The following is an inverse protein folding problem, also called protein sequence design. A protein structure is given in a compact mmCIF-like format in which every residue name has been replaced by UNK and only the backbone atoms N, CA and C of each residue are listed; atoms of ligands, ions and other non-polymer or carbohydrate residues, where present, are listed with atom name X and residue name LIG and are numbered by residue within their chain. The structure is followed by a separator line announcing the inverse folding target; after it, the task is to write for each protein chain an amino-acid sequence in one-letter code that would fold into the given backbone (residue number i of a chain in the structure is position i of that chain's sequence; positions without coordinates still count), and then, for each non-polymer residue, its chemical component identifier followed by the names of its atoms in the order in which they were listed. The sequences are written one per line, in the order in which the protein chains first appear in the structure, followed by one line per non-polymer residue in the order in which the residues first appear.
data_IF_208161043344
#
_entry.id   IF_208161043344
#
_cell.length_a   1.000
_cell.length_b   1.000
_cell.length_c   1.000
_cell.angle_alpha   90.00
_cell.angle_beta   90.00
_cell.angle_gamma   90.00
#
_symmetry.space_group_name_H-M   'P 1'
#
loop_
_entity.id
_entity.type
_entity.pdbx_description
1 polymer ?
#
# COMPACT_ATOMS: atom_id res chain seq x y z
N UNK A 1 19.31 41.15 34.51
CA UNK A 1 18.36 41.01 33.85
C UNK A 1 18.61 39.68 32.28
N UNK A 2 18.68 38.31 32.48
CA UNK A 2 18.65 36.91 31.70
C UNK A 2 17.54 37.01 30.97
N UNK A 3 17.89 36.84 29.36
CA UNK A 3 16.78 36.34 28.97
C UNK A 3 16.96 35.05 28.38
N UNK A 4 15.53 34.34 28.69
CA UNK A 4 15.31 33.03 28.82
C UNK A 4 15.37 33.15 27.00
N UNK A 5 16.15 32.08 26.12
CA UNK A 5 15.71 32.40 25.08
C UNK A 5 15.03 30.71 24.85
N UNK A 6 13.71 30.62 24.77
CA UNK A 6 13.11 29.66 24.59
C UNK A 6 13.15 29.48 22.98
N UNK A 7 14.43 28.22 22.79
CA UNK A 7 14.11 27.97 21.52
C UNK A 7 12.58 26.72 21.23
N UNK A 8 12.17 27.28 20.58
CA UNK A 8 10.73 26.64 19.74
C UNK A 8 11.68 25.55 18.91
N UNK A 9 11.25 24.12 19.54
CA UNK A 9 11.47 22.98 18.44
C UNK A 9 10.36 23.00 17.44
N UNK A 10 10.54 23.63 16.15
CA UNK A 10 9.60 23.05 14.97
C UNK A 10 9.64 21.78 14.68
N UNK A 11 9.55 20.64 15.65
CA UNK A 11 9.79 19.34 14.97
C UNK A 11 8.67 18.50 14.63
N UNK A 12 7.89 19.20 13.92
CA UNK A 12 5.95 18.67 13.70
C UNK A 12 6.10 18.28 12.45
N UNK A 13 7.28 18.65 11.38
CA UNK A 13 6.95 18.12 9.86
C UNK A 13 8.26 16.84 9.78
N UNK A 14 9.38 17.12 10.51
CA UNK A 14 10.11 15.97 10.22
C UNK A 14 9.74 14.56 10.32
N UNK A 15 8.25 14.12 11.56
CA UNK A 15 8.30 13.02 12.04
C UNK A 15 7.03 12.35 11.15
N UNK A 16 6.50 13.30 10.29
CA UNK A 16 5.50 12.93 9.06
C UNK A 16 5.91 12.23 7.94
N UNK A 17 6.71 12.26 7.13
CA UNK A 17 7.75 12.24 5.67
C UNK A 17 8.76 10.72 6.69
N UNK A 18 8.65 10.78 7.88
CA UNK A 18 9.74 9.45 8.39
C UNK A 18 8.51 8.18 9.00
N UNK A 19 7.38 8.46 8.92
CA UNK A 19 6.59 7.61 9.15
C UNK A 19 6.08 6.54 8.18
N UNK A 20 5.65 7.00 7.10
CA UNK A 20 5.23 6.66 5.86
C UNK A 20 7.16 6.01 5.37
N UNK A 21 8.11 6.80 5.28
CA UNK A 21 9.39 5.91 4.92
C UNK A 21 9.98 4.61 5.45
N UNK A 22 9.19 4.63 7.13
CA UNK A 22 9.65 3.73 7.61
C UNK A 22 8.80 2.40 7.64
N UNK A 23 7.70 2.92 7.34
CA UNK A 23 6.44 1.61 6.30
C UNK A 23 7.00 1.08 5.36
N UNK A 24 7.55 1.75 4.33
CA UNK A 24 7.83 1.53 3.31
C UNK A 24 9.55 0.49 3.43
N UNK A 25 9.59 0.57 4.37
CA UNK A 25 11.05 -0.28 4.79
C UNK A 25 10.92 -1.40 5.52
N UNK A 26 9.93 -1.16 5.93
CA UNK A 26 8.79 -2.51 6.49
C UNK A 26 8.75 -2.99 5.40
N UNK A 27 7.58 -2.56 4.74
CA UNK A 27 7.08 -3.45 3.58
C UNK A 27 8.48 -4.06 2.76
N UNK A 28 9.47 -3.98 2.14
CA UNK A 28 10.49 -4.30 1.75
C UNK A 28 11.06 -5.54 2.30
N UNK A 29 11.15 -5.44 3.64
CA UNK A 29 12.04 -5.98 4.57
C UNK A 29 11.08 -7.15 4.85
N UNK A 30 9.59 -6.93 4.68
CA UNK A 30 8.88 -8.43 4.42
C UNK A 30 8.68 -9.43 3.65
N UNK A 31 8.73 -8.34 2.61
CA UNK A 31 9.00 -9.08 1.28
C UNK A 31 9.54 -9.81 1.19
N UNK A 32 11.22 -9.79 1.59
CA UNK A 32 12.59 -10.46 1.51
C UNK A 32 12.58 -11.99 2.62
N UNK A 33 11.19 -11.50 3.61
CA UNK A 33 11.10 -12.68 4.63
C UNK A 33 10.03 -13.58 3.88
N UNK A 34 9.09 -12.85 3.04
CA UNK A 34 8.52 -14.47 2.50
C UNK A 34 9.10 -15.09 1.61
N UNK A 35 9.79 -14.07 0.64
CA UNK A 35 10.49 -14.60 -0.53
C UNK A 35 11.39 -16.00 -0.06
N UNK A 36 11.88 -16.30 1.38
CA UNK A 36 12.44 -16.99 2.33
C UNK A 36 11.39 -17.88 2.79
N UNK A 37 10.52 -17.69 2.42
CA UNK A 37 9.14 -19.04 2.97
C UNK A 37 8.92 -18.43 4.47
N UNK A 38 9.65 -17.36 5.33
CA UNK A 38 9.02 -16.74 6.47
C UNK A 38 8.37 -16.48 6.73
N UNK A 39 6.96 -17.00 6.50
CA UNK A 39 5.24 -15.99 6.49
C UNK A 39 4.99 -15.01 7.76
N UNK A 40 5.39 -15.95 8.88
CA UNK A 40 4.84 -15.27 10.53
C UNK A 40 5.61 -14.02 10.39
N UNK A 41 6.82 -14.09 10.43
CA UNK A 41 8.12 -13.21 10.53
C UNK A 41 7.54 -11.88 9.52
N UNK A 42 7.42 -11.94 8.38
CA UNK A 42 6.87 -10.93 7.36
C UNK A 42 5.44 -10.62 7.44
N UNK A 43 4.48 -11.13 8.23
CA UNK A 43 2.98 -10.66 8.71
C UNK A 43 2.98 -9.64 9.51
N UNK A 44 4.11 -10.16 10.51
CA UNK A 44 4.37 -9.05 11.93
C UNK A 44 4.53 -7.94 11.59
N UNK A 45 6.24 -7.87 10.25
CA UNK A 45 6.55 -6.90 9.58
C UNK A 45 5.43 -5.52 9.11
N UNK A 46 4.45 -6.42 8.54
CA UNK A 46 3.28 -5.78 7.85
C UNK A 46 2.28 -5.24 8.79
N UNK A 47 2.00 -5.78 10.03
CA UNK A 47 1.54 -5.13 10.85
C UNK A 47 2.05 -3.97 11.40
N UNK A 48 3.47 -4.13 11.56
CA UNK A 48 3.76 -2.63 11.59
C UNK A 48 4.11 -2.03 11.48
N UNK A 49 4.06 -2.16 9.51
CA UNK A 49 3.89 -1.15 8.59
C UNK A 49 2.67 -0.70 8.43
N UNK A 50 1.58 -1.23 8.71
CA UNK A 50 0.62 -0.67 8.58
C UNK A 50 0.08 0.02 9.77
N UNK A 51 0.75 -0.29 11.10
CA UNK A 51 0.20 0.91 12.14
C UNK A 51 1.30 2.48 11.85
N UNK A 52 2.33 2.21 11.49
CA UNK A 52 2.97 3.50 10.98
C UNK A 52 2.29 4.12 9.77
N UNK A 53 1.81 3.13 9.05
CA UNK A 53 0.94 4.08 8.24
C UNK A 53 -0.17 4.61 8.57
N UNK A 54 -1.29 3.80 9.34
CA UNK A 54 -2.02 4.87 9.95
C UNK A 54 -2.05 6.67 10.82
N UNK A 55 -0.55 5.91 11.51
CA UNK A 55 0.30 7.97 11.67
C UNK A 55 0.56 8.27 10.93
N UNK A 56 0.97 7.81 9.74
CA UNK A 56 1.30 9.02 8.52
C UNK A 56 0.04 9.43 7.95
N UNK A 57 -0.83 8.19 7.52
CA UNK A 57 -2.57 8.99 6.99
C UNK A 57 -2.97 9.72 7.95
N UNK A 58 -3.46 9.79 9.37
CA UNK A 58 -4.13 11.30 10.10
C UNK A 58 -3.28 12.06 9.63
N UNK A 59 -2.13 12.46 9.08
CA UNK A 59 -1.43 13.64 8.89
C UNK A 59 -1.90 13.93 7.60
N UNK A 60 -1.82 13.15 6.40
CA UNK A 60 -2.19 12.76 5.33
C UNK A 60 -3.25 12.42 4.29
N UNK A 61 -4.47 12.49 5.14
CA UNK A 61 -5.70 12.01 4.65
C UNK A 61 -6.09 11.77 2.91
N UNK A 62 -5.59 12.69 2.44
CA UNK A 62 -5.66 12.67 1.12
C UNK A 62 -4.62 11.81 0.16
N UNK A 63 -3.62 11.68 0.69
CA UNK A 63 -2.51 10.64 0.16
C UNK A 63 -3.00 9.49 -0.34
N UNK A 64 -2.94 9.12 -1.98
CA UNK A 64 -3.22 7.79 -2.16
C UNK A 64 -2.26 6.77 -2.30
N UNK A 65 -1.19 7.29 -2.01
CA UNK A 65 -0.21 6.65 -1.77
C UNK A 65 0.34 5.73 -0.58
N UNK A 66 -0.15 6.90 0.59
CA UNK A 66 -0.06 5.85 1.53
C UNK A 66 -1.78 5.07 1.65
N UNK A 67 -2.60 5.35 1.23
CA UNK A 67 -3.98 4.56 0.95
C UNK A 67 -3.60 3.33 0.45
N UNK A 68 -2.83 3.58 -0.79
CA UNK A 68 -1.98 2.42 -1.45
C UNK A 68 -1.05 1.31 -0.77
N UNK A 69 -0.46 1.85 0.27
CA UNK A 69 -0.04 1.19 0.96
C UNK A 69 -0.66 -0.07 2.35
N UNK A 70 -2.00 1.60 2.79
CA UNK A 70 -2.09 0.30 3.78
C UNK A 70 -3.05 -0.28 2.98
N UNK A 71 -3.73 -0.53 2.33
CA UNK A 71 -4.36 -1.74 1.35
C UNK A 71 -3.21 -2.96 1.31
N UNK A 72 -2.22 -2.64 0.58
CA UNK A 72 -1.07 -3.59 0.60
C UNK A 72 -1.15 -4.50 1.86
N UNK A 73 -0.50 -3.87 3.02
CA UNK A 73 -0.29 -4.39 3.95
C UNK A 73 -1.85 -5.34 5.14
N UNK A 74 -2.79 -4.46 4.72
CA UNK A 74 -4.07 -5.05 4.60
C UNK A 74 -4.59 -6.70 4.14
N UNK A 75 -3.94 -6.36 2.89
CA UNK A 75 -4.04 -7.55 2.25
C UNK A 75 -3.17 -8.82 2.52
N UNK A 76 -1.85 -8.09 3.04
CA UNK A 76 -0.35 -9.24 3.10
C UNK A 76 -0.86 -10.30 4.67
N UNK A 77 -1.70 -9.78 5.20
CA UNK A 77 -1.94 -9.69 6.79
C UNK A 77 -3.22 -10.71 6.76
N UNK A 78 -4.30 -10.82 5.47
CA UNK A 78 -5.19 -11.66 5.13
C UNK A 78 -6.12 -10.47 5.56
N UNK A 79 -6.34 -9.45 5.40
CA UNK A 79 -7.58 -8.39 6.20
C UNK A 79 -8.08 -7.69 4.41
N UNK A 80 -8.72 -8.96 3.62
CA UNK A 80 -8.90 -8.19 2.29
C UNK A 80 -10.31 -7.43 2.27
N UNK A 81 -10.79 -7.55 2.97
CA UNK A 81 -12.04 -6.48 2.65
C UNK A 81 -11.61 -4.73 3.33
N UNK A 82 -10.66 -4.93 4.61
CA UNK A 82 -10.12 -3.54 4.88
C UNK A 82 -9.52 -3.07 3.95
N UNK A 83 -8.69 -4.19 2.83
CA UNK A 83 -7.81 -3.98 1.88
C UNK A 83 -8.36 -3.11 0.83
N UNK A 84 -9.57 -3.56 0.71
CA UNK A 84 -10.38 -3.28 -0.64
C UNK A 84 -11.10 -1.39 -0.23
N UNK A 85 -11.73 -1.64 1.16
CA UNK A 85 -11.87 -0.09 1.23
C UNK A 85 -10.73 1.27 1.40
N UNK A 86 -9.77 0.56 1.62
CA UNK A 86 -8.40 1.78 1.31
C UNK A 86 -8.35 2.03 -0.21
N UNK A 87 -8.07 0.85 -1.15
CA UNK A 87 -8.03 0.91 -2.21
C UNK A 87 -9.04 1.23 -2.65
N UNK A 88 -10.17 1.39 -2.42
CA UNK A 88 -11.38 2.65 -3.16
C UNK A 88 -10.95 3.46 -2.44
N UNK A 89 -10.85 3.89 -1.44
CA UNK A 89 -10.37 5.16 -1.07
C UNK A 89 -9.79 5.81 -2.45
N UNK A 90 -8.33 5.21 -1.90
CA UNK A 90 -7.66 5.85 -2.60
C UNK A 90 -8.03 6.31 -4.10
N UNK A 91 -8.82 5.68 -4.56
CA UNK A 91 -9.47 5.85 -6.32
C UNK A 91 -10.02 6.39 -6.18
N UNK A 92 -10.73 6.84 -5.35
CA UNK A 92 -11.98 8.35 -5.27
C UNK A 92 -11.11 9.92 -5.10
N UNK A 93 -9.42 9.52 -4.72
CA UNK A 93 -9.02 10.63 -4.70
C UNK A 93 -8.27 10.65 -6.04
N UNK A 94 -7.59 9.40 -6.18
CA UNK A 94 -6.98 9.70 -8.06
C UNK A 94 -7.27 8.42 -8.48
N UNK A 95 -8.56 8.58 -9.24
CA UNK A 95 -8.71 6.95 -10.03
C UNK A 95 -7.80 6.28 -10.85
N UNK A 96 -6.88 7.56 -11.78
CA UNK A 96 -6.12 6.42 -12.58
C UNK A 96 -4.58 6.05 -12.22
N UNK A 97 -4.46 5.95 -10.53
CA UNK A 97 -3.34 5.27 -9.92
C UNK A 97 -2.66 4.23 -10.30
N UNK A 98 -1.84 4.12 -10.92
CA UNK A 98 -1.44 2.77 -11.48
C UNK A 98 -0.97 1.83 -10.25
N UNK A 99 -0.61 2.15 -9.21
CA UNK A 99 -0.10 1.05 -8.23
C UNK A 99 -1.69 0.61 -7.71
N UNK A 100 -2.39 1.16 -7.36
CA UNK A 100 -4.02 1.12 -6.24
C UNK A 100 -4.46 -0.04 -7.91
N UNK A 101 -4.68 0.52 -9.04
CA UNK A 101 -5.69 -0.34 -10.06
C UNK A 101 -4.62 -1.49 -9.82
N UNK A 102 -3.19 -1.77 -10.33
CA UNK A 102 -2.20 -2.87 -9.70
C UNK A 102 -3.03 -4.17 -9.04
N UNK A 103 -2.98 -3.52 -7.48
CA UNK A 103 -2.99 -3.91 -6.25
C UNK A 103 -4.45 -4.62 -6.05
N UNK A 104 -4.92 -3.81 -5.90
CA UNK A 104 -6.63 -3.59 -6.16
C UNK A 104 -7.33 -4.86 -7.54
N UNK A 105 -6.91 -4.72 -8.25
CA UNK A 105 -6.83 -5.91 -9.51
C UNK A 105 -6.41 -7.43 -9.02
N UNK A 106 -5.20 -7.49 -8.10
CA UNK A 106 -4.72 -8.17 -7.61
C UNK A 106 -5.53 -9.19 -6.36
N UNK A 107 -5.96 -8.07 -5.47
CA UNK A 107 -7.38 -8.47 -4.80
C UNK A 107 -8.49 -9.05 -5.41
N UNK A 108 -8.39 -8.62 -6.13
CA UNK A 108 -9.99 -9.23 -7.42
C UNK A 108 -9.90 -10.48 -7.43
N UNK A 109 -8.68 -10.75 -8.17
CA UNK A 109 -8.33 -12.11 -8.46
C UNK A 109 -7.84 -12.88 -7.31
N UNK A 110 -7.17 -12.69 -6.01
CA UNK A 110 -7.37 -13.30 -5.11
C UNK A 110 -8.89 -13.43 -4.64
N UNK A 111 -9.99 -13.09 -4.33
CA UNK A 111 -10.74 -12.88 -3.94
C UNK A 111 -12.24 -13.55 -5.26
N UNK A 112 -11.45 -14.39 -6.21
CA UNK A 112 -12.49 -14.76 -7.42
C UNK A 112 -13.19 -13.46 -8.07
N UNK A 113 -12.62 -12.77 -8.49
CA UNK A 113 -14.08 -11.51 -8.89
C UNK A 113 -12.84 -10.67 -10.28
N UNK A 114 -12.95 -11.82 -11.14
CA UNK A 114 -12.19 -11.83 -12.73
C UNK A 114 -12.97 -10.54 -13.23
N UNK A 115 -14.20 -10.40 -13.16
CA UNK A 115 -14.83 -9.24 -14.15
C UNK A 115 -14.02 -8.07 -13.59
N UNK A 116 -13.95 -7.60 -12.20
CA UNK A 116 -13.59 -6.57 -11.37
C UNK A 116 -12.14 -6.64 -11.61
N UNK A 117 -11.38 -7.41 -11.71
CA UNK A 117 -9.48 -7.51 -12.16
C UNK A 117 -9.77 -6.58 -13.35
N UNK A 118 -10.56 -7.25 -14.51
CA UNK A 118 -10.08 -6.89 -15.69
C UNK A 118 -10.66 -5.37 -15.64
N UNK A 119 -11.65 -4.40 -15.07
CA UNK A 119 -11.58 -3.67 -14.97
C UNK A 119 -10.49 -2.38 -14.61
N UNK A 120 -9.63 -3.18 -13.54
CA UNK A 120 -8.75 -2.71 -13.37
C UNK A 120 -7.60 -2.52 -14.31
N UNK A 121 -7.57 -3.56 -15.03
CA UNK A 121 -6.31 -4.01 -16.13
C UNK A 121 -7.23 -2.92 -17.29
N UNK A 122 -7.95 -2.48 -17.82
CA UNK A 122 -8.78 -1.99 -18.12
C UNK A 122 -8.40 -0.10 -18.18
N UNK A 123 -7.87 -0.02 -17.32
CA UNK A 123 -7.82 1.66 -16.22
C UNK A 123 -6.51 1.71 -16.80
N UNK A 124 -5.87 0.58 -16.51
CA UNK A 124 -3.78 0.69 -16.83
C UNK A 124 -3.94 0.51 -18.33
N UNK A 125 -4.72 -0.22 -18.90
CA UNK A 125 -4.34 -0.18 -20.46
C UNK A 125 -3.36 1.10 -21.39
N UNK A 126 -3.45 1.97 -21.44
CA UNK A 126 -2.42 3.34 -21.95
C UNK A 126 -1.66 3.70 -20.74
N UNK A 127 -0.72 3.01 -19.46
CA UNK A 127 -0.65 3.49 -18.33
C UNK A 127 0.93 3.59 -19.22
N UNK A 128 0.91 2.81 -19.92
CA UNK A 128 2.81 2.19 -20.54
C UNK A 128 3.73 1.78 -19.46
N UNK A 129 3.16 0.86 -18.23
CA UNK A 129 3.49 1.03 -16.80
C UNK A 129 3.79 -0.52 -16.44
N UNK A 130 4.97 -0.89 -15.64
CA UNK A 130 5.21 -2.12 -14.95
C UNK A 130 3.78 -2.85 -14.21
N UNK A 131 2.72 -1.93 -14.00
CA UNK A 131 2.13 -2.16 -13.24
C UNK A 131 0.64 -3.18 -13.97
N UNK A 132 0.80 -2.28 -15.61
CA UNK A 132 -0.54 -2.93 -16.44
C UNK A 132 0.17 -4.69 -16.96
N UNK A 133 1.64 -4.87 -17.00
CA UNK A 133 2.10 -6.46 -17.51
C UNK A 133 2.14 -7.01 -16.12
N UNK A 134 2.03 -6.65 -14.91
CA UNK A 134 1.56 -7.55 -13.53
C UNK A 134 0.60 -7.78 -13.48
N UNK A 135 -0.70 -7.05 -13.72
CA UNK A 135 -1.67 -7.34 -13.12
C UNK A 135 -2.20 -8.30 -14.59
N UNK A 136 -2.08 -7.87 -15.99
CA UNK A 136 -2.13 -9.36 -16.54
C UNK A 136 -1.69 -10.03 -16.40
N UNK A 137 -0.21 -10.23 -16.33
CA UNK A 137 0.45 -11.53 -15.85
C UNK A 137 -0.87 -12.65 -14.62
N UNK A 138 -0.88 -11.76 -13.70
CA UNK A 138 -2.26 -12.61 -12.30
C UNK A 138 -3.14 -13.00 -12.74
N UNK A 139 -3.75 -11.96 -14.10
CA UNK A 139 -5.07 -12.50 -14.41
C UNK A 139 -5.02 -13.69 -15.18
N UNK A 140 -4.24 -13.62 -16.28
CA UNK A 140 -3.86 -15.11 -17.11
C UNK A 140 -3.21 -16.67 -15.85
N UNK A 141 -2.79 -15.97 -15.13
CA UNK A 141 -2.22 -17.26 -14.13
C UNK A 141 -3.36 -17.00 -13.35
N UNK A 142 -4.71 -16.36 -13.36
CA UNK A 142 -5.77 -16.82 -12.55
C UNK A 142 -5.21 -16.71 -11.06
N UNK A 143 -4.16 -15.82 -10.82
CA UNK A 143 -3.65 -15.82 -8.98
C UNK A 143 -2.26 -16.29 -8.88
N UNK A 144 -1.64 -17.48 -9.56
CA UNK A 144 -0.59 -18.27 -9.12
C UNK A 144 0.55 -17.66 -9.24
N UNK A 145 0.05 -16.29 -9.79
CA UNK A 145 1.89 -15.80 -9.60
C UNK A 145 1.31 -14.07 -8.49
N UNK A 146 0.95 -14.18 -7.83
CA UNK A 146 0.29 -13.19 -6.76
C UNK A 146 0.99 -12.57 -6.00
N UNK A 147 1.51 -11.77 -5.87
CA UNK A 147 2.75 -11.32 -5.59
C UNK A 147 2.20 -10.21 -4.01
#
# INVERSE_FOLDING_TARGET
SQYVYSAGSDSSDDSKSNYYDDAKKLVKRAGKLEKKEKIDKAKKLYSQAFKKLEKAYSSEKKNPDILNYMGYTSRKIGNFEQAEKFYLTGLSIKPDHNGINEYLGELYVQTNRLDKANERLDVLKNCNCEEYKELELIIKTRGSKVY
#
